data_IF_813518182047
#
_entry.id   IF_813518182047
#
_cell.length_a   1.000
_cell.length_b   1.000
_cell.length_c   1.000
_cell.angle_alpha   90.00
_cell.angle_beta   90.00
_cell.angle_gamma   90.00
#
_symmetry.space_group_name_H-M   'P 1'
#
loop_
_entity.id
_entity.type
_entity.pdbx_description
1 polymer ?
#
# COMPACT_ATOMS: atom_id res chain seq x y z
N UNK A 1 16.41 23.90 10.50
CA UNK A 1 15.11 23.71 11.31
C UNK A 1 15.17 22.47 10.71
N UNK A 2 15.60 22.07 9.76
CA UNK A 2 15.20 20.43 8.99
C UNK A 2 15.75 19.23 9.54
N UNK A 3 16.48 19.55 10.55
CA UNK A 3 17.45 18.29 10.98
C UNK A 3 16.18 17.51 12.09
N UNK A 4 15.39 17.49 12.51
CA UNK A 4 14.17 17.20 12.80
C UNK A 4 12.78 16.64 12.31
N UNK A 5 12.85 17.46 10.61
CA UNK A 5 11.76 17.11 10.46
C UNK A 5 11.55 15.33 9.96
N UNK A 6 10.52 14.91 10.52
CA UNK A 6 10.08 13.58 10.06
C UNK A 6 9.11 13.44 8.94
N UNK A 7 9.12 12.57 8.11
CA UNK A 7 8.52 12.12 6.60
C UNK A 7 7.84 10.56 7.45
N UNK A 8 6.48 10.42 7.40
CA UNK A 8 6.20 9.27 7.63
C UNK A 8 5.02 8.89 6.67
N UNK A 9 5.38 7.28 6.14
CA UNK A 9 4.41 7.47 5.34
C UNK A 9 3.64 6.20 5.26
N UNK A 10 2.13 5.97 5.49
CA UNK A 10 1.73 5.05 5.37
C UNK A 10 1.96 4.27 4.48
N UNK A 11 2.17 2.99 3.92
CA UNK A 11 2.49 2.15 2.86
C UNK A 11 1.25 0.94 3.18
N UNK A 12 0.84 0.22 1.66
CA UNK A 12 0.14 -0.92 1.78
C UNK A 12 1.09 -1.65 1.24
N UNK A 13 1.60 -2.31 2.61
CA UNK A 13 2.25 -3.87 2.49
C UNK A 13 1.46 -5.27 2.31
N UNK A 14 1.76 -5.94 1.08
CA UNK A 14 0.76 -6.94 1.12
C UNK A 14 2.07 -8.19 1.20
N UNK A 15 2.12 -8.36 2.77
CA UNK A 15 3.29 -10.06 2.59
C UNK A 15 2.34 -10.97 2.92
N UNK A 16 3.24 -11.76 2.77
CA UNK A 16 3.15 -13.28 3.17
C UNK A 16 3.69 -14.13 2.53
N UNK A 17 4.19 -15.78 2.76
CA UNK A 17 5.13 -16.30 2.36
C UNK A 17 4.23 -17.27 0.65
N UNK A 18 3.11 -17.43 1.10
CA UNK A 18 2.24 -17.64 0.05
C UNK A 18 1.71 -16.76 -1.08
N UNK A 19 0.87 -17.11 -2.56
CA UNK A 19 0.15 -15.93 -2.68
C UNK A 19 -0.79 -16.19 -2.39
N UNK A 20 -1.53 -16.88 -1.30
CA UNK A 20 -2.61 -16.93 -1.04
C UNK A 20 -2.75 -16.64 -0.16
N UNK A 21 -1.45 -16.21 0.83
CA UNK A 21 -0.99 -15.69 2.36
C UNK A 21 -1.49 -13.93 1.48
N UNK A 22 -1.06 -13.36 0.37
CA UNK A 22 -0.65 -11.98 0.14
C UNK A 22 -2.13 -11.62 -0.51
N UNK A 23 -2.99 -12.64 -1.06
CA UNK A 23 -4.16 -12.29 -1.71
C UNK A 23 -5.07 -10.97 -0.88
N UNK A 24 -5.47 -11.59 -0.16
CA UNK A 24 -6.30 -10.44 0.77
C UNK A 24 -5.92 -9.45 0.98
N UNK A 25 -4.56 -9.26 1.07
CA UNK A 25 -4.05 -8.12 1.64
C UNK A 25 -4.17 -6.78 0.13
N UNK A 26 -3.70 -7.37 -0.86
CA UNK A 26 -3.51 -7.38 -2.28
C UNK A 26 -5.31 -6.86 -2.56
N UNK A 27 -6.50 -7.45 -2.26
CA UNK A 27 -7.76 -7.19 -2.57
C UNK A 27 -7.81 -6.00 -1.57
N UNK A 28 -7.17 -5.64 -0.15
CA UNK A 28 -7.85 -4.55 0.86
C UNK A 28 -7.23 -3.52 0.21
N UNK A 29 -5.98 -3.30 -0.38
CA UNK A 29 -5.30 -2.58 -0.94
C UNK A 29 -6.22 -1.74 -2.20
N UNK A 30 -6.24 -2.82 -2.89
CA UNK A 30 -7.24 -2.42 -4.53
C UNK A 30 -8.65 -2.02 -4.08
N UNK A 31 -8.93 -2.14 -3.07
CA UNK A 31 -9.82 -1.54 -2.76
C UNK A 31 -9.73 0.18 -1.81
N UNK A 32 -8.49 0.10 -1.31
CA UNK A 32 -8.52 1.56 -0.67
C UNK A 32 -8.08 2.46 -2.19
N UNK A 33 -7.35 1.98 -2.90
CA UNK A 33 -6.67 2.81 -3.98
C UNK A 33 -7.81 3.08 -4.98
N UNK A 34 -8.81 2.16 -4.85
CA UNK A 34 -9.94 2.24 -5.62
C UNK A 34 -10.98 3.69 -4.98
N UNK A 35 -11.17 3.76 -3.41
CA UNK A 35 -11.95 4.45 -2.73
C UNK A 35 -10.74 5.85 -3.02
N UNK A 36 -9.36 6.05 -2.37
CA UNK A 36 -8.88 6.89 -2.54
C UNK A 36 -8.64 7.21 -4.17
N UNK A 37 -8.42 7.04 -5.18
CA UNK A 37 -8.43 7.29 -6.77
C UNK A 37 -9.58 7.76 -7.37
N UNK A 38 -10.80 7.87 -6.52
CA UNK A 38 -12.55 8.26 -6.74
C UNK A 38 -12.19 9.43 -6.63
N UNK A 39 -11.28 10.04 -5.65
CA UNK A 39 -11.67 11.41 -5.25
C UNK A 39 -10.57 11.95 -6.81
N UNK A 40 -11.30 13.49 -6.67
CA UNK A 40 -11.18 14.28 -8.36
C UNK A 40 -9.61 14.56 -8.14
N UNK A 41 -8.64 15.04 -6.77
CA UNK A 41 -7.52 15.91 -6.05
C UNK A 41 -6.68 15.05 -6.84
N UNK A 42 -6.66 13.56 -6.66
CA UNK A 42 -5.80 12.35 -7.46
C UNK A 42 -6.00 11.91 -8.54
N UNK A 43 -6.47 12.38 -9.56
CA UNK A 43 -6.09 11.80 -10.86
C UNK A 43 -5.23 12.56 -11.45
N UNK A 44 -4.62 13.17 -10.90
CA UNK A 44 -2.69 13.83 -11.66
C UNK A 44 -1.94 12.36 -11.22
N UNK A 45 -2.53 11.56 -10.27
CA UNK A 45 -1.24 10.16 -9.78
C UNK A 45 -1.48 9.58 -10.59
N UNK A 46 -2.52 8.91 -11.18
CA UNK A 46 -2.95 8.07 -12.29
C UNK A 46 -2.79 8.60 -14.03
N UNK A 47 -2.57 9.80 -13.99
CA UNK A 47 -2.37 10.53 -15.40
C UNK A 47 -0.95 10.65 -15.49
N UNK A 48 0.11 10.55 -14.42
CA UNK A 48 1.51 10.63 -13.90
C UNK A 48 2.14 9.15 -14.24
N UNK A 49 1.51 8.04 -13.88
CA UNK A 49 1.33 6.43 -14.17
C UNK A 49 1.00 6.10 -15.47
N UNK A 50 0.67 6.48 -16.96
CA UNK A 50 0.12 6.69 -18.01
C UNK A 50 -1.13 5.76 -17.45
N UNK A 51 -2.13 6.27 -16.66
CA UNK A 51 -3.37 5.55 -16.15
C UNK A 51 -4.64 6.69 -16.43
N UNK A 52 -4.61 7.63 -17.39
CA UNK A 52 -5.58 8.79 -17.30
C UNK A 52 -7.07 8.31 -17.45
N UNK A 53 -7.89 8.50 -16.86
CA UNK A 53 -9.71 8.44 -16.84
C UNK A 53 -9.63 7.97 -15.86
N UNK A 54 -8.74 7.04 -15.20
CA UNK A 54 -9.42 6.18 -14.37
C UNK A 54 -10.06 6.30 -13.32
N UNK A 55 -9.45 8.46 -12.50
CA UNK A 55 -10.54 8.62 -11.30
C UNK A 55 -11.90 8.91 -11.78
N UNK A 56 -12.01 9.44 -13.32
CA UNK A 56 -13.54 9.47 -13.77
C UNK A 56 -14.21 8.49 -13.77
N UNK A 57 -14.06 6.94 -14.26
CA UNK A 57 -13.98 5.89 -14.20
C UNK A 57 -14.15 5.09 -12.42
N UNK A 58 -13.62 5.34 -11.74
CA UNK A 58 -14.05 5.15 -10.12
C UNK A 58 -14.79 5.85 -10.02
N UNK A 59 -15.09 7.32 -9.92
CA UNK A 59 -16.61 8.18 -9.88
C UNK A 59 -17.78 7.55 -10.03
N UNK A 60 -17.50 6.96 -11.65
CA UNK A 60 -18.83 6.57 -12.15
C UNK A 60 -19.55 5.24 -11.36
N UNK A 61 -18.83 4.46 -11.10
CA UNK A 61 -18.70 3.22 -10.23
C UNK A 61 -19.38 3.59 -8.91
N UNK A 62 -18.85 4.48 -8.27
CA UNK A 62 -18.98 5.68 -6.82
C UNK A 62 -20.21 5.84 -6.71
N UNK A 63 -21.13 6.38 -7.34
CA UNK A 63 -22.44 6.95 -8.20
C UNK A 63 -23.58 6.26 -8.28
N UNK A 64 -23.03 5.49 -9.05
CA UNK A 64 -23.98 4.19 -8.73
C UNK A 64 -23.78 3.46 -7.46
N UNK A 65 -23.22 3.36 -6.89
CA UNK A 65 -23.02 2.53 -5.47
C UNK A 65 -22.48 1.45 -5.98
N UNK A 66 -21.75 1.16 -7.00
CA UNK A 66 -20.96 -0.17 -7.36
C UNK A 66 -19.68 -0.53 -6.95
N UNK A 67 -19.42 -0.47 -5.51
CA UNK A 67 -18.07 -0.39 -4.87
C UNK A 67 -17.04 -1.78 -5.49
N UNK A 68 -17.66 -2.70 -5.58
CA UNK A 68 -17.18 -4.12 -6.04
C UNK A 68 -16.66 -3.85 -7.30
N UNK A 69 -17.69 -3.03 -8.46
CA UNK A 69 -17.10 -2.36 -9.99
C UNK A 69 -15.66 -1.54 -9.76
N UNK A 70 -15.92 -0.84 -9.03
CA UNK A 70 -14.84 0.31 -8.73
C UNK A 70 -13.15 -0.54 -8.25
N UNK A 71 -13.67 -1.76 -7.53
CA UNK A 71 -12.06 -2.56 -7.27
C UNK A 71 -11.52 -3.12 -8.57
N UNK A 72 -12.69 -3.26 -9.39
CA UNK A 72 -12.08 -3.74 -10.80
C UNK A 72 -11.39 -3.16 -11.59
N UNK A 73 -11.29 -1.48 -11.46
CA UNK A 73 -10.99 -0.63 -12.37
C UNK A 73 -9.59 -0.81 -11.61
N UNK A 74 -9.22 -1.07 -10.60
CA UNK A 74 -7.54 -1.06 -10.54
C UNK A 74 -6.86 -2.35 -10.44
N UNK A 75 -6.39 -2.58 -12.04
CA UNK A 75 -6.22 -3.47 -12.67
C UNK A 75 -4.29 -3.88 -11.49
N UNK A 76 -4.06 -5.35 -11.45
CA UNK A 76 -2.79 -5.40 -10.92
C UNK A 76 -1.21 -4.41 -11.60
N UNK A 77 -1.98 -4.23 -12.86
CA UNK A 77 -0.95 -2.81 -13.47
C UNK A 77 -0.83 -1.65 -12.88
N UNK A 78 -1.90 -1.08 -12.23
CA UNK A 78 -2.24 0.02 -11.54
C UNK A 78 -1.84 -0.40 -9.72
N UNK A 79 -2.70 -1.59 -9.69
CA UNK A 79 -1.73 -1.99 -7.94
C UNK A 79 -0.53 -1.62 -7.76
N UNK A 80 -0.22 -2.44 -8.87
CA UNK A 80 1.83 -2.20 -8.20
C UNK A 80 2.28 -0.99 -7.97
N UNK A 81 1.66 -0.01 -8.49
CA UNK A 81 2.57 1.67 -8.33
C UNK A 81 2.10 2.01 -6.46
N UNK A 82 1.63 1.26 -6.19
CA UNK A 82 0.64 1.64 -4.46
C UNK A 82 1.07 0.74 -3.44
N UNK A 83 1.46 -0.32 -3.92
CA UNK A 83 1.66 -1.04 -2.64
C UNK A 83 3.11 -1.93 -2.83
N UNK A 84 3.52 -2.52 -1.88
CA UNK A 84 4.83 -3.29 -1.61
C UNK A 84 4.40 -4.34 -1.54
N UNK A 85 4.93 -5.40 -2.26
CA UNK A 85 4.66 -7.07 -2.32
C UNK A 85 5.86 -7.80 -1.66
N UNK A 86 5.77 -8.61 -0.86
CA UNK A 86 7.05 -9.33 -1.01
C UNK A 86 6.72 -10.77 0.56
N UNK A 87 7.55 -11.77 0.17
CA UNK A 87 7.39 -12.53 1.24
C UNK A 87 8.00 -11.89 2.83
N UNK A 88 7.87 -12.58 3.84
CA UNK A 88 8.21 -12.25 5.13
C UNK A 88 9.79 -11.99 5.40
N UNK A 89 10.30 -12.90 4.39
CA UNK A 89 11.97 -12.80 4.16
C UNK A 89 12.61 -11.58 3.09
N UNK A 90 11.93 -10.96 2.52
CA UNK A 90 12.46 -10.18 1.51
C UNK A 90 10.98 -8.30 1.60
N UNK A 91 10.37 -8.89 2.27
CA UNK A 91 9.56 -7.19 2.80
C UNK A 91 10.44 -6.05 3.01
N UNK A 92 11.12 -6.14 3.91
CA UNK A 92 11.90 -5.18 4.44
C UNK A 92 12.87 -4.55 3.32
N UNK A 93 13.64 -5.29 2.31
CA UNK A 93 14.27 -4.82 0.99
C UNK A 93 13.34 -4.16 0.08
N UNK A 94 12.11 -4.68 -0.27
CA UNK A 94 10.84 -3.66 -0.96
C UNK A 94 10.72 -2.75 -0.03
N UNK A 95 10.54 -2.23 1.34
CA UNK A 95 9.95 -1.18 2.14
C UNK A 95 11.40 0.16 1.55
N UNK A 96 12.87 -0.39 1.91
CA UNK A 96 14.14 -0.02 1.57
C UNK A 96 14.35 0.54 0.44
N UNK A 97 14.06 0.00 -0.64
CA UNK A 97 14.39 0.51 -1.89
C UNK A 97 13.33 1.46 -2.43
N UNK A 98 12.00 1.46 -2.16
CA UNK A 98 11.43 2.53 -1.76
C UNK A 98 10.92 3.58 -1.32
N UNK A 99 11.80 3.93 0.37
CA UNK A 99 11.34 4.83 1.02
C UNK A 99 13.15 5.17 1.75
N UNK A 100 14.10 4.44 1.24
CA UNK A 100 15.72 4.92 1.96
C UNK A 100 16.00 6.20 1.42
N UNK A 101 15.98 7.27 2.04
CA UNK A 101 16.30 8.70 1.91
C UNK A 101 15.19 9.54 1.97
N UNK A 102 13.87 8.94 1.77
CA UNK A 102 13.02 9.38 1.44
C UNK A 102 11.98 9.99 2.35
N UNK A 103 11.61 8.41 3.82
CA UNK A 103 11.02 8.50 4.58
C UNK A 103 12.13 8.34 5.46
N UNK A 104 11.06 8.80 7.15
CA UNK A 104 12.05 8.85 8.31
C UNK A 104 11.37 7.30 8.95
N UNK A 105 10.47 7.05 8.20
CA UNK A 105 9.36 6.12 9.71
C UNK A 105 7.84 5.56 8.07
N UNK A 106 8.30 4.58 7.92
CA UNK A 106 6.94 4.10 7.56
C UNK A 106 6.06 3.24 8.35
N UNK A 107 4.93 3.30 7.87
CA UNK A 107 3.65 2.72 8.94
C UNK A 107 2.97 1.82 8.22
N UNK A 108 2.78 0.34 8.45
CA UNK A 108 2.14 -0.53 8.07
C UNK A 108 0.74 0.17 7.77
N UNK A 109 -0.14 0.12 7.20
CA UNK A 109 -1.61 0.58 6.35
C UNK A 109 -2.15 0.09 7.34
N UNK A 110 -2.14 -1.62 7.06
CA UNK A 110 -3.54 -2.87 7.45
C UNK A 110 -2.78 -3.36 8.55
N UNK A 111 -2.18 -2.47 9.40
CA UNK A 111 -1.22 -2.68 10.63
C UNK A 111 -2.17 -3.06 11.60
N UNK A 112 -3.47 -2.47 11.96
CA UNK A 112 -4.28 -2.33 13.32
C UNK A 112 -4.72 -3.80 12.93
N UNK A 113 -5.83 -3.95 11.66
CA UNK A 113 -6.19 -5.14 11.31
C UNK A 113 -5.45 -6.36 11.06
N UNK A 114 -4.19 -6.24 10.85
CA UNK A 114 -3.54 -7.78 10.70
C UNK A 114 -3.29 -8.40 12.42
N UNK A 115 -2.86 -7.46 13.33
CA UNK A 115 -2.36 -7.37 14.33
C UNK A 115 -3.92 -7.96 15.35
N UNK A 116 -5.20 -7.40 14.90
CA UNK A 116 -6.29 -7.83 15.42
C UNK A 116 -6.57 -9.36 15.21
N UNK A 117 -6.47 -9.77 13.59
CA UNK A 117 -6.81 -10.75 13.51
C UNK A 117 -5.73 -11.85 13.39
N UNK A 118 -4.50 -11.94 13.40
CA UNK A 118 -3.51 -12.12 13.82
C UNK A 118 -2.34 -11.80 14.81
N UNK A 119 -2.66 -11.62 16.27
CA UNK A 119 -1.66 -10.92 17.29
C UNK A 119 -0.44 -11.17 17.00
N UNK A 120 -0.05 -13.03 16.41
CA UNK A 120 1.22 -13.55 16.86
C UNK A 120 1.93 -13.08 15.52
N UNK A 121 1.86 -12.17 14.39
CA UNK A 121 2.05 -11.55 13.34
C UNK A 121 3.13 -10.22 13.83
N UNK A 122 2.34 -9.64 15.39
CA UNK A 122 3.48 -8.89 15.33
C UNK A 122 4.85 -9.37 15.64
N UNK A 123 5.38 -10.93 16.05
CA UNK A 123 6.56 -11.16 16.11
C UNK A 123 7.19 -11.27 15.01
N UNK A 124 6.65 -11.50 13.69
CA UNK A 124 7.18 -11.21 12.46
C UNK A 124 7.92 -9.81 11.78
N UNK A 125 6.86 -8.58 12.44
CA UNK A 125 6.78 -8.12 12.11
C UNK A 125 8.77 -7.17 12.70
N UNK A 126 8.91 -7.66 14.25
CA UNK A 126 10.21 -7.17 14.73
C UNK A 126 11.69 -7.21 14.07
N UNK A 127 11.70 -8.68 13.53
CA UNK A 127 13.04 -8.16 12.77
C UNK A 127 13.19 -7.76 11.42
N UNK A 128 11.80 -7.45 10.86
CA UNK A 128 12.00 -6.47 9.84
C UNK A 128 12.06 -4.52 10.13
N UNK A 129 11.59 -4.75 11.39
CA UNK A 129 11.85 -3.31 11.36
C UNK A 129 13.07 -2.93 11.83
N UNK A 130 13.81 -3.88 12.97
CA UNK A 130 14.96 -4.22 13.24
C UNK A 130 15.73 -3.82 11.78
N UNK A 131 15.41 -4.47 10.37
CA UNK A 131 16.58 -4.36 9.83
C UNK A 131 16.28 -2.75 9.29
N UNK A 132 14.81 -2.65 9.08
CA UNK A 132 14.69 -0.95 8.48
C UNK A 132 15.83 -0.19 9.10
N UNK A 133 15.51 0.11 10.33
CA UNK A 133 16.29 1.15 11.72
C UNK A 133 17.81 0.97 11.57
N UNK A 134 18.25 -0.48 10.62
CA UNK A 134 19.71 -0.24 10.68
C UNK A 134 20.26 -0.99 9.43
N UNK A 135 19.29 0.45 8.34
CA UNK A 135 19.13 0.36 6.70
C UNK A 135 19.55 1.84 6.90
N UNK A 136 20.77 2.33 5.66
CA UNK A 136 21.49 3.32 5.67
C UNK A 136 20.89 4.91 5.53
#
# INVERSE_FOLDING_TARGET
HLDHFEIIVPAFLVVGDTDTDRARWRELARMQVAFYGSTPNYAFIFEQLDHPGTTAALRERQKAGDIAGMATIITDDILRHFTIEGTWATIADGIADRYAGLATRVVNYFGAIAWTEDPQSLARWKPIATALADAP
#
